data_IF_277079956534
#
_entry.id   IF_277079956534
#
_cell.length_a   1.000
_cell.length_b   1.000
_cell.length_c   1.000
_cell.angle_alpha   90.00
_cell.angle_beta   90.00
_cell.angle_gamma   90.00
#
_symmetry.space_group_name_H-M   'P 1'
#
loop_
_entity.id
_entity.type
_entity.pdbx_description
1 polymer ?
#
# COMPACT_ATOMS: atom_id res chain seq x y z
N UNK A 1 21.30 -5.40 -5.14
CA UNK A 1 20.56 -4.24 -4.57
C UNK A 1 19.59 -3.91 -3.46
N UNK A 2 19.95 -3.99 -2.55
CA UNK A 2 19.18 -3.81 -1.34
C UNK A 2 18.13 -2.96 -1.19
N UNK A 3 17.57 -2.69 -1.36
CA UNK A 3 16.15 -1.88 -1.07
C UNK A 3 16.61 -1.47 0.86
N UNK A 4 16.44 -0.22 0.55
CA UNK A 4 16.56 0.50 1.98
C UNK A 4 15.66 0.11 3.26
N UNK A 5 16.02 -0.48 3.58
CA UNK A 5 15.17 -1.38 4.99
C UNK A 5 13.57 -0.54 5.33
N UNK A 6 12.92 -0.22 4.35
CA UNK A 6 11.86 -0.09 4.54
C UNK A 6 10.70 -0.78 5.65
N UNK A 7 10.64 -0.72 6.92
CA UNK A 7 9.70 -1.51 7.21
C UNK A 7 8.30 -1.93 6.55
N UNK A 8 7.69 -3.02 7.22
CA UNK A 8 6.71 -3.72 6.77
C UNK A 8 5.53 -2.52 6.41
N UNK A 9 5.57 -1.97 7.66
CA UNK A 9 4.32 -0.96 7.92
C UNK A 9 4.30 0.28 6.88
N UNK A 10 5.52 0.84 6.24
CA UNK A 10 5.75 1.77 5.43
C UNK A 10 5.36 1.32 4.05
N UNK A 11 5.55 -0.02 3.49
CA UNK A 11 5.05 -0.53 2.27
C UNK A 11 3.65 -1.12 2.09
N UNK A 12 3.37 -1.12 3.21
CA UNK A 12 1.60 -1.38 3.40
C UNK A 12 1.12 -0.02 3.15
N UNK A 13 1.15 1.04 4.01
CA UNK A 13 0.67 2.45 3.29
C UNK A 13 1.17 2.58 2.14
N UNK A 14 2.78 2.48 1.61
CA UNK A 14 2.56 2.41 -0.26
C UNK A 14 1.38 1.81 -0.51
N UNK A 15 1.23 0.62 -0.43
CA UNK A 15 0.40 -0.38 -1.40
C UNK A 15 -1.22 0.20 -1.09
N UNK A 16 -1.54 0.75 0.31
CA UNK A 16 -2.69 1.78 0.33
C UNK A 16 -3.01 3.22 -0.72
N UNK A 17 -1.59 3.61 -0.46
CA UNK A 17 -1.67 5.03 -1.45
C UNK A 17 -1.84 4.83 -3.01
N UNK A 18 -1.13 3.66 -3.63
CA UNK A 18 -1.11 2.80 -5.07
C UNK A 18 -2.72 3.06 -5.34
N UNK A 19 -3.26 2.19 -4.17
CA UNK A 19 -4.73 1.61 -4.47
C UNK A 19 -5.99 2.95 -4.56
N UNK A 20 -5.37 3.90 -3.60
CA UNK A 20 -6.06 5.13 -3.38
C UNK A 20 -5.94 6.13 -5.00
N UNK A 21 -4.69 6.32 -5.39
CA UNK A 21 -4.53 6.68 -6.60
C UNK A 21 -4.94 6.08 -7.76
N UNK A 22 -5.56 4.98 -7.49
CA UNK A 22 -6.10 4.40 -8.67
C UNK A 22 -4.94 3.15 -9.28
N UNK A 23 -3.76 3.30 -8.80
CA UNK A 23 -2.33 2.31 -9.71
C UNK A 23 -3.40 0.62 -9.51
N UNK A 24 -3.19 0.02 -10.10
CA UNK A 24 -3.36 -1.87 -9.90
C UNK A 24 -2.32 -2.44 -9.28
N UNK A 25 -2.35 -3.40 -9.17
CA UNK A 25 -1.99 -4.31 -8.30
C UNK A 25 -0.37 -4.88 -8.77
N UNK A 26 -0.18 -4.71 -10.10
CA UNK A 26 0.92 -4.95 -10.86
C UNK A 26 1.94 -4.12 -10.79
N UNK A 27 1.56 -2.51 -10.14
CA UNK A 27 2.47 -1.63 -9.55
C UNK A 27 3.12 -1.70 -8.15
N UNK A 28 3.18 -2.64 -8.28
CA UNK A 28 3.91 -3.02 -7.00
C UNK A 28 5.32 -3.26 -7.26
N UNK A 29 6.32 -2.71 -6.58
CA UNK A 29 7.76 -2.93 -6.79
C UNK A 29 8.66 -3.73 -6.30
N UNK A 30 7.84 -4.33 -5.47
CA UNK A 30 8.38 -5.65 -4.58
C UNK A 30 8.56 -7.09 -5.28
N UNK A 31 9.66 -7.58 -5.13
CA UNK A 31 9.35 -8.73 -5.94
C UNK A 31 8.61 -10.14 -5.61
N UNK A 32 8.29 -11.02 -6.10
CA UNK A 32 7.48 -11.79 -5.84
C UNK A 32 7.39 -12.92 -5.04
N UNK A 33 6.71 -13.09 -3.39
CA UNK A 33 7.26 -14.51 -2.43
C UNK A 33 7.84 -13.55 -1.62
N UNK A 34 8.58 -12.39 -1.50
CA UNK A 34 9.15 -11.49 -0.77
C UNK A 34 7.88 -11.02 1.08
N UNK A 35 8.37 -11.14 1.64
CA UNK A 35 7.20 -10.33 3.07
C UNK A 35 7.32 -8.94 2.04
N UNK A 36 8.01 -8.04 1.70
CA UNK A 36 7.41 -7.11 1.25
C UNK A 36 6.46 -6.48 0.39
N UNK A 37 6.43 -7.67 -0.74
CA UNK A 37 5.91 -7.79 -1.66
C UNK A 37 4.02 -8.15 -1.17
N UNK A 38 4.05 -8.96 -0.27
CA UNK A 38 2.99 -9.78 0.69
C UNK A 38 1.88 -8.51 1.47
N UNK A 39 3.03 -7.76 1.93
CA UNK A 39 2.48 -6.67 2.84
C UNK A 39 1.62 -5.21 1.92
N UNK A 40 2.36 -4.98 1.19
CA UNK A 40 2.08 -3.87 -0.08
C UNK A 40 0.95 -4.65 -0.62
N UNK A 41 1.10 -5.97 -1.01
CA UNK A 41 -0.51 -6.53 -1.79
C UNK A 41 -1.51 -6.67 -0.71
N UNK A 42 -1.14 -7.14 0.22
CA UNK A 42 -2.52 -7.02 1.10
C UNK A 42 -2.99 -5.59 1.68
N UNK A 43 -2.07 -4.33 1.87
CA UNK A 43 -2.24 -3.74 2.45
C UNK A 43 -3.58 -2.68 0.92
N UNK A 44 -2.71 -3.11 -0.48
CA UNK A 44 -3.79 -2.60 -1.65
C UNK A 44 -4.95 -3.33 -1.64
N UNK A 45 -5.07 -4.02 -1.72
CA UNK A 45 -6.63 -5.62 -1.65
C UNK A 45 -7.42 -5.31 0.04
N UNK A 46 -6.89 -5.02 1.15
CA UNK A 46 -7.57 -4.45 1.99
C UNK A 46 -7.33 -3.14 3.01
N UNK A 47 -7.26 -1.86 2.10
CA UNK A 47 -6.68 -0.56 2.91
C UNK A 47 -7.58 -0.23 4.40
N UNK A 48 -8.70 -1.07 4.71
CA UNK A 48 -9.70 -0.63 5.65
C UNK A 48 -9.05 -1.57 6.61
N UNK A 49 -7.91 -2.77 6.97
CA UNK A 49 -7.88 -3.25 7.94
C UNK A 49 -7.56 -2.68 9.07
N UNK A 50 -6.83 -1.52 9.56
CA UNK A 50 -7.09 -0.54 10.77
C UNK A 50 -6.62 0.75 10.70
N UNK A 51 -7.70 1.62 9.68
CA UNK A 51 -7.74 2.80 9.20
C UNK A 51 -8.82 3.34 8.93
N UNK A 52 -9.74 3.22 10.05
CA UNK A 52 -10.76 4.18 9.50
C UNK A 52 -10.22 5.07 11.02
N UNK A 53 -9.78 6.19 10.29
CA UNK A 53 -9.63 7.45 11.28
C UNK A 53 -8.65 7.76 10.12
N UNK A 54 -8.77 8.29 8.82
CA UNK A 54 -7.94 9.52 8.09
C UNK A 54 -8.24 9.67 6.99
N UNK A 55 -9.58 10.75 6.47
CA UNK A 55 -9.70 11.75 5.43
C UNK A 55 -9.92 10.67 4.19
N UNK A 56 -10.97 10.65 3.55
CA UNK A 56 -11.79 11.28 2.68
C UNK A 56 -11.69 12.55 2.52
N UNK A 57 -10.55 12.69 1.30
CA UNK A 57 -10.54 13.97 0.82
C UNK A 57 -12.11 14.62 0.31
N UNK A 58 -12.73 15.54 1.15
CA UNK A 58 -13.52 16.54 0.91
C UNK A 58 -13.90 16.87 -0.13
N UNK A 59 -14.49 16.36 -0.94
CA UNK A 59 -14.39 16.96 -2.61
C UNK A 59 -15.60 17.23 -3.44
N UNK A 60 -17.10 17.86 -2.88
CA UNK A 60 -18.10 18.01 -3.45
C UNK A 60 -18.55 19.70 -3.27
N UNK A 61 -17.86 20.62 -3.55
CA UNK A 61 -17.96 21.87 -3.76
C UNK A 61 -19.59 22.18 -4.51
#
# INVERSE_FOLDING_TARGET
>A
MSFPEKSLASIAREGRQARYRGDPSEANPYPEGSDDHAAWKRAWECPDGEATEAQAPDSCA
#
